data_IF_390363638631
#
_entry.id   IF_390363638631
#
_cell.length_a   1.000
_cell.length_b   1.000
_cell.length_c   1.000
_cell.angle_alpha   90.00
_cell.angle_beta   90.00
_cell.angle_gamma   90.00
#
_symmetry.space_group_name_H-M   'P 1'
#
loop_
_entity.id
_entity.type
_entity.pdbx_description
1 polymer ?
#
# COMPACT_ATOMS: atom_id res chain seq x y z
N UNK A 1 -17.73 -45.65 11.88
CA UNK A 1 -16.98 -44.63 11.91
C UNK A 1 -16.60 -43.89 10.47
N UNK A 2 -16.26 -44.86 9.32
CA UNK A 2 -15.94 -43.82 7.89
C UNK A 2 -17.24 -42.94 7.49
N UNK A 3 -17.98 -43.10 7.49
CA UNK A 3 -19.23 -42.41 7.48
C UNK A 3 -19.20 -40.88 7.93
N UNK A 4 -18.61 -40.80 9.31
CA UNK A 4 -19.20 -39.71 10.21
C UNK A 4 -17.86 -38.67 9.91
N UNK A 5 -16.51 -39.64 9.75
CA UNK A 5 -15.47 -38.56 9.20
C UNK A 5 -14.91 -38.23 8.09
N UNK A 6 -15.81 -38.38 7.02
CA UNK A 6 -16.72 -37.70 5.51
C UNK A 6 -17.53 -37.21 6.04
N UNK A 7 -18.31 -37.20 6.70
CA UNK A 7 -19.36 -35.84 7.09
C UNK A 7 -18.75 -34.74 7.69
N UNK A 8 -17.76 -35.06 8.74
CA UNK A 8 -17.20 -33.72 9.16
C UNK A 8 -16.06 -32.92 8.34
N UNK A 9 -15.58 -34.06 7.09
CA UNK A 9 -14.79 -32.85 6.36
C UNK A 9 -15.57 -32.26 5.56
N UNK A 10 -16.59 -32.74 5.40
CA UNK A 10 -17.70 -31.91 4.53
C UNK A 10 -18.40 -30.34 5.13
N UNK A 11 -18.45 -30.54 6.29
CA UNK A 11 -18.91 -29.63 7.21
C UNK A 11 -17.69 -28.66 7.39
N UNK A 12 -16.48 -28.88 7.31
CA UNK A 12 -15.33 -28.34 7.53
C UNK A 12 -14.99 -27.45 6.13
N UNK A 13 -15.74 -27.58 4.96
CA UNK A 13 -15.51 -26.69 3.84
C UNK A 13 -15.67 -25.31 4.13
N UNK A 14 -15.10 -24.25 3.95
CA UNK A 14 -15.59 -23.30 4.29
C UNK A 14 -16.40 -22.74 3.53
N UNK A 15 -17.41 -22.58 3.51
CA UNK A 15 -18.08 -21.67 2.17
C UNK A 15 -17.81 -20.68 1.72
N UNK A 16 -16.99 -20.34 0.81
CA UNK A 16 -16.56 -19.03 0.10
C UNK A 16 -17.86 -18.04 -0.21
N UNK A 17 -17.73 -17.52 0.56
CA UNK A 17 -18.75 -16.54 0.24
C UNK A 17 -18.31 -15.56 -0.40
N UNK A 18 -18.66 -15.51 -1.83
CA UNK A 18 -17.90 -14.69 -3.10
C UNK A 18 -19.30 -13.16 -2.67
N UNK A 19 -18.82 -12.74 -1.41
CA UNK A 19 -19.08 -11.26 -1.54
C UNK A 19 -18.10 -10.59 -2.20
N UNK A 20 -18.30 -10.71 -3.20
CA UNK A 20 -17.42 -9.75 -4.08
C UNK A 20 -18.31 -8.38 -4.66
N UNK A 21 -18.39 -7.65 -4.68
CA UNK A 21 -19.27 -6.61 -5.31
C UNK A 21 -18.22 -6.50 -6.88
N UNK A 22 -18.32 -5.96 -8.12
CA UNK A 22 -17.39 -5.64 -8.76
C UNK A 22 -16.21 -5.44 -8.44
N UNK A 23 -15.31 -6.69 -8.19
CA UNK A 23 -13.89 -5.91 -7.87
C UNK A 23 -13.03 -5.07 -8.70
N UNK A 24 -13.10 -3.97 -7.94
CA UNK A 24 -11.84 -2.52 -8.93
C UNK A 24 -10.33 -3.26 -9.21
N UNK A 25 -10.45 -3.41 -10.76
CA UNK A 25 -8.97 -3.64 -10.97
C UNK A 25 -7.54 -2.68 -10.08
N UNK A 26 -6.96 -3.52 -10.03
CA UNK A 26 -5.64 -2.59 -8.94
C UNK A 26 -4.44 -2.59 -9.67
N UNK A 27 -4.13 -2.13 -10.08
CA UNK A 27 -2.56 -1.64 -10.47
C UNK A 27 -1.63 -2.37 -10.15
N UNK A 28 -0.60 -3.33 -10.30
CA UNK A 28 0.32 -3.99 -9.26
C UNK A 28 1.36 -3.20 -9.09
N UNK A 29 1.67 -2.67 -8.29
CA UNK A 29 3.32 -2.11 -7.81
C UNK A 29 3.91 -3.09 -7.13
N UNK A 30 5.07 -3.24 -7.59
CA UNK A 30 6.46 -3.61 -7.50
C UNK A 30 7.73 -2.79 -6.30
N UNK A 31 7.21 -3.17 -5.01
CA UNK A 31 8.13 -2.44 -3.93
C UNK A 31 9.50 -2.96 -3.86
N UNK A 32 10.81 -2.52 -3.71
CA UNK A 32 11.87 -3.31 -2.98
C UNK A 32 11.51 -2.43 -1.98
N UNK A 33 12.03 -3.26 -0.48
CA UNK A 33 11.88 -2.48 0.71
C UNK A 33 13.80 -2.17 1.45
N UNK A 34 14.99 -2.83 0.67
CA UNK A 34 15.65 -2.62 0.55
C UNK A 34 16.23 -1.49 -0.42
N UNK A 35 15.60 -0.33 -0.63
CA UNK A 35 16.26 0.96 -1.59
C UNK A 35 15.93 1.99 -0.35
N UNK A 36 16.66 2.39 0.04
CA UNK A 36 16.92 3.53 0.82
C UNK A 36 16.52 5.12 -0.02
N UNK A 37 16.78 5.02 -0.89
CA UNK A 37 16.36 6.33 -1.65
C UNK A 37 15.16 6.29 -1.64
N UNK A 38 14.13 5.16 -2.17
CA UNK A 38 12.79 5.33 -2.54
C UNK A 38 12.14 5.72 -1.09
N UNK A 39 12.96 4.92 0.29
CA UNK A 39 12.15 5.15 1.40
C UNK A 39 12.43 6.47 1.56
N UNK A 40 13.37 7.47 2.00
CA UNK A 40 13.56 8.88 1.82
C UNK A 40 12.92 9.59 1.19
N UNK A 41 12.38 9.43 -0.21
CA UNK A 41 11.94 10.13 -1.03
C UNK A 41 10.09 9.74 -0.81
N UNK A 42 9.43 8.97 -0.85
CA UNK A 42 8.57 8.09 -0.20
C UNK A 42 8.60 8.84 1.48
N UNK A 43 8.84 9.09 2.57
CA UNK A 43 9.11 9.97 3.99
C UNK A 43 9.08 11.27 3.46
N UNK A 44 9.59 12.06 2.61
CA UNK A 44 9.56 13.61 2.28
C UNK A 44 8.37 13.82 1.83
N UNK A 45 7.85 12.61 0.83
CA UNK A 45 6.26 12.66 0.15
C UNK A 45 5.47 12.86 1.40
N UNK A 46 5.80 11.97 2.28
CA UNK A 46 4.43 11.77 3.33
C UNK A 46 4.25 12.97 4.37
N UNK A 47 5.68 13.18 4.45
CA UNK A 47 6.14 14.68 5.86
C UNK A 47 5.25 15.63 4.96
N UNK A 48 5.05 15.76 3.81
CA UNK A 48 4.81 17.58 3.28
C UNK A 48 3.97 17.26 2.84
N UNK A 49 3.23 16.10 2.26
CA UNK A 49 1.63 16.06 1.85
C UNK A 49 0.18 15.27 2.16
N UNK A 50 1.25 14.70 3.55
CA UNK A 50 0.03 13.63 4.28
C UNK A 50 0.71 13.74 5.66
N UNK A 51 1.29 14.48 6.29
CA UNK A 51 1.38 14.47 7.96
C UNK A 51 0.64 15.95 8.12
N UNK A 52 0.26 16.96 7.70
CA UNK A 52 -0.54 17.39 8.06
C UNK A 52 -1.61 17.01 8.65
N UNK A 53 -2.36 15.94 8.35
CA UNK A 53 -3.92 15.66 8.36
C UNK A 53 -3.68 13.82 9.09
N UNK A 54 -2.56 13.29 8.85
CA UNK A 54 -2.31 11.56 9.26
C UNK A 54 -1.23 11.43 10.11
N UNK A 55 -1.06 10.91 11.08
CA UNK A 55 -0.12 10.69 11.81
C UNK A 55 0.29 9.10 11.34
N UNK A 56 1.55 9.02 11.58
CA UNK A 56 2.21 7.83 12.04
C UNK A 56 2.74 7.33 13.29
N UNK A 57 1.65 6.89 13.93
CA UNK A 57 1.67 7.61 15.56
C UNK A 57 2.47 6.32 16.29
N UNK A 58 3.19 5.08 15.50
CA UNK A 58 4.06 4.45 15.78
C UNK A 58 4.91 3.98 15.29
N UNK A 59 5.33 5.06 14.45
CA UNK A 59 6.77 5.32 14.43
C UNK A 59 7.32 6.30 14.92
N UNK A 60 8.40 6.29 15.14
CA UNK A 60 9.29 7.48 15.91
C UNK A 60 10.35 8.05 14.94
N UNK A 61 10.70 9.49 14.78
CA UNK A 61 11.27 10.35 14.02
C UNK A 61 12.95 9.44 14.11
N UNK A 62 13.54 9.40 15.64
CA UNK A 62 14.58 8.32 15.15
C UNK A 62 14.47 7.72 14.66
N UNK A 63 13.78 6.36 15.15
CA UNK A 63 14.01 5.56 14.22
C UNK A 63 13.69 5.14 12.79
N UNK A 64 13.01 6.07 12.16
CA UNK A 64 12.98 6.43 10.54
C UNK A 64 14.34 7.02 10.57
N UNK A 65 14.84 7.85 10.91
CA UNK A 65 15.89 8.19 10.70
C UNK A 65 17.41 7.09 10.54
N UNK A 66 17.47 6.56 11.59
CA UNK A 66 18.54 5.37 12.15
C UNK A 66 18.21 4.24 10.67
N UNK A 67 17.00 3.91 10.78
CA UNK A 67 16.74 3.24 9.68
C UNK A 67 17.04 3.00 8.12
N UNK A 68 16.74 4.78 7.75
CA UNK A 68 16.88 5.21 6.24
C UNK A 68 17.82 5.73 6.49
N UNK A 69 18.85 5.81 7.28
CA UNK A 69 20.42 6.69 7.22
C UNK A 69 20.11 8.31 6.75
N UNK A 70 19.37 8.67 8.16
CA UNK A 70 19.10 10.11 7.28
C UNK A 70 19.78 10.48 9.09
N UNK A 71 20.77 11.52 9.08
CA UNK A 71 21.13 12.21 10.01
C UNK A 71 20.18 13.27 11.21
N UNK A 72 20.12 13.08 12.07
CA UNK A 72 19.16 14.28 13.72
C UNK A 72 19.49 15.36 12.91
N UNK A 73 20.16 15.93 12.58
CA UNK A 73 19.77 17.46 12.08
C UNK A 73 19.04 17.43 11.09
N UNK A 74 19.21 16.43 9.68
CA UNK A 74 18.22 16.94 8.30
C UNK A 74 16.95 16.06 8.45
N UNK A 75 16.88 15.26 9.74
CA UNK A 75 15.62 15.26 10.57
C UNK A 75 15.16 16.08 10.52
N UNK A 76 15.03 17.00 11.71
CA UNK A 76 14.53 18.03 12.41
C UNK A 76 14.60 18.79 11.57
N UNK A 77 15.46 19.05 10.98
CA UNK A 77 15.13 20.41 10.22
C UNK A 77 14.07 20.53 8.81
N UNK A 78 14.04 19.03 8.41
CA UNK A 78 13.07 18.82 7.13
C UNK A 78 11.95 17.80 6.82
N UNK A 79 11.82 17.06 8.28
CA UNK A 79 10.68 16.65 8.71
C UNK A 79 9.81 16.63 9.56
N UNK A 80 10.56 17.34 10.71
CA UNK A 80 9.42 17.66 11.88
C UNK A 80 9.57 19.08 11.84
N UNK A 81 7.90 19.21 11.50
CA UNK A 81 7.02 20.39 10.98
C UNK A 81 6.56 20.92 12.48
N UNK A 82 6.47 20.35 13.30
CA UNK A 82 5.75 20.47 15.16
C UNK A 82 6.88 20.80 15.51
N UNK A 83 6.35 21.41 17.07
CA UNK A 83 7.11 20.93 18.09
C UNK A 83 7.13 19.85 18.87
N UNK A 84 8.26 19.01 17.95
CA UNK A 84 8.54 17.58 18.60
C UNK A 84 9.97 17.26 18.53
N UNK A 85 10.13 16.17 19.32
CA UNK A 85 11.51 15.61 19.60
C UNK A 85 12.01 15.18 18.49
N UNK A 86 13.21 14.82 18.32
CA UNK A 86 13.99 13.27 17.78
C UNK A 86 13.14 11.89 18.08
N UNK A 87 13.07 12.00 19.70
CA UNK A 87 12.94 10.30 20.25
C UNK A 87 11.00 10.41 20.22
N UNK A 88 10.57 11.89 19.70
CA UNK A 88 8.85 11.57 19.78
C UNK A 88 8.78 10.90 18.81
N UNK A 89 7.14 10.34 18.58
CA UNK A 89 6.44 9.55 18.09
C UNK A 89 5.39 10.54 16.52
N UNK A 90 5.89 10.14 15.31
CA UNK A 90 5.32 11.18 14.10
C UNK A 90 4.00 11.20 14.63
N UNK A 91 3.67 12.15 15.17
CA UNK A 91 1.95 12.13 15.46
C UNK A 91 1.50 13.78 14.77
N UNK A 92 0.53 13.88 14.61
CA UNK A 92 0.12 15.62 14.15
C UNK A 92 -0.61 16.29 15.46
N UNK A 93 -0.72 17.44 15.11
CA UNK A 93 -1.66 18.38 16.26
C UNK A 93 -2.79 18.04 16.25
N UNK A 94 -3.73 17.74 14.70
CA UNK A 94 -4.72 17.92 14.47
C UNK A 94 -5.60 17.03 15.73
N UNK A 95 -6.50 17.25 16.28
CA UNK A 95 -7.18 16.66 17.33
C UNK A 95 -8.59 15.75 16.69
N UNK A 96 -8.52 14.25 16.62
CA UNK A 96 -9.90 13.59 16.01
C UNK A 96 -11.08 14.36 15.78
N UNK A 97 -11.32 14.84 16.91
CA UNK A 97 -12.90 15.21 17.34
C UNK A 97 -13.06 16.39 16.16
N UNK A 98 -11.96 17.64 16.35
CA UNK A 98 -11.90 18.62 15.68
C UNK A 98 -12.11 18.28 14.04
N UNK A 99 -11.28 17.38 13.80
CA UNK A 99 -11.54 17.09 12.29
C UNK A 99 -12.48 16.38 12.16
N UNK A 100 -13.22 15.84 13.05
CA UNK A 100 -14.90 15.64 12.41
C UNK A 100 -15.56 16.32 12.12
N UNK A 101 -15.34 17.33 12.87
CA UNK A 101 -16.38 18.67 12.62
C UNK A 101 -15.96 18.93 11.16
N UNK A 102 -14.74 19.14 10.46
CA UNK A 102 -14.37 20.21 9.57
C UNK A 102 -13.95 18.77 7.91
N UNK A 103 -13.65 17.79 8.57
CA UNK A 103 -14.13 17.08 7.26
C UNK A 103 -15.09 15.47 7.57
N UNK A 104 -16.07 15.57 8.13
CA UNK A 104 -17.12 14.55 8.73
C UNK A 104 -16.04 13.35 8.73
N UNK A 105 -15.15 13.04 8.86
CA UNK A 105 -14.35 12.23 9.28
C UNK A 105 -13.18 12.39 10.43
N UNK A 106 -12.72 11.80 10.66
CA UNK A 106 -11.20 12.23 11.64
C UNK A 106 -10.22 11.21 10.58
N UNK A 107 -9.17 11.78 9.75
CA UNK A 107 -8.10 11.16 9.09
C UNK A 107 -7.32 10.08 9.84
N UNK A 108 -7.44 8.79 9.20
CA UNK A 108 -7.12 7.40 9.67
C UNK A 108 -5.22 7.55 9.72
N UNK A 109 -4.51 7.04 11.41
CA UNK A 109 -2.98 7.00 10.96
C UNK A 109 -2.77 6.00 10.28
N UNK A 110 -1.79 6.32 9.30
CA UNK A 110 -1.31 5.54 7.88
C UNK A 110 -0.03 4.53 8.47
N UNK A 111 0.37 4.82 10.13
CA UNK A 111 1.06 3.61 10.39
C UNK A 111 1.28 2.27 9.29
N UNK A 112 -0.14 1.47 9.93
CA UNK A 112 -0.07 0.42 9.45
C UNK A 112 -0.91 0.00 7.94
N UNK A 113 -1.46 1.34 7.27
CA UNK A 113 -1.84 1.03 6.50
C UNK A 113 -2.14 0.62 5.17
N UNK A 114 -0.50 0.32 5.11
CA UNK A 114 -0.19 -0.76 3.79
C UNK A 114 -0.13 -1.95 4.23
N UNK A 115 -0.49 -2.45 5.72
CA UNK A 115 -0.50 -4.03 6.25
C UNK A 115 -1.88 -4.38 5.73
N UNK A 116 -3.06 -2.95 6.44
CA UNK A 116 -4.07 -3.22 6.19
C UNK A 116 -4.87 -3.13 4.41
N UNK A 117 -4.79 -2.29 3.93
CA UNK A 117 -5.39 -2.25 2.65
C UNK A 117 -4.27 -2.85 1.57
N UNK A 118 -3.13 -3.14 1.59
CA UNK A 118 -1.98 -3.76 0.47
C UNK A 118 -1.48 -2.53 0.19
N UNK A 119 -0.59 -2.65 -0.90
CA UNK A 119 0.31 -1.88 -1.69
C UNK A 119 -0.61 -1.46 -2.81
N UNK A 120 -0.86 -2.49 -3.61
CA UNK A 120 -1.16 -2.01 -4.95
C UNK A 120 -2.67 -1.54 -4.65
N UNK A 121 -3.23 -1.35 -3.30
CA UNK A 121 -4.20 -0.80 -3.38
C UNK A 121 -4.08 0.86 -2.92
N UNK A 122 -2.99 1.05 -2.18
CA UNK A 122 -2.52 2.47 -2.08
C UNK A 122 -1.73 2.63 -2.85
N UNK A 123 -1.15 2.29 -3.99
CA UNK A 123 -0.94 3.06 -5.68
C UNK A 123 -1.77 3.32 -6.46
N UNK A 124 -2.95 2.15 -6.29
CA UNK A 124 -4.10 2.36 -7.24
C UNK A 124 -5.18 3.99 -6.65
N UNK A 125 -4.90 3.77 -5.30
CA UNK A 125 -5.59 4.76 -4.71
C UNK A 125 -5.62 6.37 -5.03
N UNK A 126 -3.77 6.01 -4.90
CA UNK A 126 -3.70 7.87 -4.95
C UNK A 126 -3.46 7.97 -6.45
N UNK A 127 -3.38 7.39 -7.38
CA UNK A 127 -3.31 7.82 -8.62
C UNK A 127 -4.94 7.68 -9.00
N UNK A 128 -5.70 7.22 -8.83
CA UNK A 128 -7.35 7.60 -9.05
C UNK A 128 -8.31 8.50 -8.40
N UNK A 129 -7.49 9.33 -7.99
CA UNK A 129 -8.39 10.96 -7.85
C UNK A 129 -8.75 11.29 -9.51
N UNK A 130 -9.86 11.46 -9.62
CA UNK A 130 -10.44 12.76 -10.58
C UNK A 130 -11.29 13.89 -10.41
N UNK A 131 -11.54 15.19 -10.60
CA UNK A 131 -12.91 15.81 -10.50
C UNK A 131 -14.08 15.36 -10.48
N UNK A 132 -14.68 15.28 -9.23
CA UNK A 132 -15.82 15.46 -9.39
C UNK A 132 -16.58 17.13 -8.53
N UNK A 133 -17.51 17.58 -9.50
CA UNK A 133 -17.62 18.71 -8.97
C UNK A 133 -18.96 18.53 -7.85
N UNK A 134 -20.18 17.27 -7.55
CA UNK A 134 -20.69 16.95 -7.10
C UNK A 134 -20.60 16.91 -5.44
N UNK A 135 -19.15 16.15 -5.37
CA UNK A 135 -18.48 15.99 -4.29
C UNK A 135 -18.10 17.67 -3.49
N UNK A 136 -17.74 17.43 -2.17
CA UNK A 136 -17.65 18.48 -1.23
C UNK A 136 -15.79 19.15 -1.33
N UNK A 137 -14.99 18.25 -1.68
CA UNK A 137 -14.00 18.54 -2.30
C UNK A 137 -13.55 18.98 -3.61
N UNK A 138 -14.88 18.78 -4.43
CA UNK A 138 -14.53 18.66 -5.94
C UNK A 138 -13.64 17.82 -7.01
N UNK A 139 -13.63 16.77 -5.87
CA UNK A 139 -13.03 15.34 -6.06
C UNK A 139 -13.67 13.84 -5.61
N UNK A 140 -13.43 13.02 -6.28
CA UNK A 140 -14.32 11.61 -5.94
C UNK A 140 -12.82 10.42 -6.62
N UNK A 141 -12.67 9.14 -6.36
CA UNK A 141 -11.24 8.58 -6.52
C UNK A 141 -12.46 6.88 -7.15
N UNK A 142 -11.53 6.60 -8.11
CA UNK A 142 -12.19 5.34 -8.73
C UNK A 142 -12.36 4.04 -7.70
N UNK A 143 -11.23 4.21 -6.86
CA UNK A 143 -10.47 2.70 -6.15
C UNK A 143 -11.79 2.87 -4.44
N UNK A 144 -11.46 4.23 -4.32
CA UNK A 144 -12.81 4.40 -2.93
C UNK A 144 -13.71 5.31 -3.52
N UNK A 145 -14.86 4.47 -3.89
CA UNK A 145 -15.81 6.02 -4.70
C UNK A 145 -16.30 6.43 -3.45
N UNK A 146 -17.04 8.08 -3.70
CA UNK A 146 -16.77 8.66 -2.77
C UNK A 146 -15.88 8.71 -1.19
N UNK A 147 -14.94 9.51 -1.39
CA UNK A 147 -13.72 9.80 -0.85
C UNK A 147 -14.21 11.12 -0.35
N UNK A 148 -13.29 10.85 1.23
CA UNK A 148 -13.83 11.97 1.68
C UNK A 148 -12.16 12.63 1.89
N UNK A 149 -11.32 12.27 1.54
CA UNK A 149 -10.08 12.99 1.73
C UNK A 149 -10.15 13.83 0.29
N UNK A 150 -9.70 15.36 0.32
CA UNK A 150 -9.02 15.82 -0.86
C UNK A 150 -8.02 15.43 -1.73
N UNK A 151 -7.56 15.45 -2.53
CA UNK A 151 -6.59 15.25 -3.73
C UNK A 151 -5.38 16.30 -3.01
N UNK A 152 -5.06 16.11 -2.43
CA UNK A 152 -3.65 16.60 -1.58
C UNK A 152 -2.47 16.69 -2.79
N UNK A 153 -2.31 15.59 -3.54
CA UNK A 153 -1.03 15.45 -4.65
C UNK A 153 -1.78 16.14 -6.22
N UNK A 154 -2.57 16.85 -5.90
CA UNK A 154 -3.22 17.59 -7.43
C UNK A 154 -1.69 18.47 -7.99
N UNK A 155 -1.35 19.26 -7.42
CA UNK A 155 -0.27 20.32 -7.78
C UNK A 155 1.04 19.19 -8.68
N UNK A 156 1.21 18.02 -7.95
CA UNK A 156 2.22 16.77 -8.24
C UNK A 156 1.18 16.89 -9.64
N UNK A 157 0.14 15.75 -9.60
CA UNK A 157 -0.39 14.82 -10.69
C UNK A 157 -1.31 15.79 -12.08
N UNK A 158 -1.55 16.73 -11.40
CA UNK A 158 -3.08 17.46 -12.35
C UNK A 158 -3.74 16.69 -12.16
N UNK A 159 -4.93 17.82 -12.95
CA UNK A 159 -5.97 17.54 -13.11
C UNK A 159 -6.49 16.55 -14.00
N UNK A 160 -7.38 15.48 -13.15
CA UNK A 160 -8.10 14.19 -14.32
C UNK A 160 -9.24 14.24 -14.58
N UNK A 161 -9.48 14.14 -15.44
CA UNK A 161 -11.02 14.43 -16.06
C UNK A 161 -11.39 13.08 -16.71
N UNK A 162 -12.33 13.33 -17.74
CA UNK A 162 -12.91 12.28 -18.30
C UNK A 162 -12.36 12.69 -20.04
N UNK A 163 -11.74 11.66 -20.73
CA UNK A 163 -10.88 12.19 -22.04
C UNK A 163 -10.70 10.92 -22.72
N UNK A 164 -9.77 11.18 -23.54
CA UNK A 164 -9.85 10.21 -24.97
C UNK A 164 -8.22 9.59 -24.77
N UNK A 165 -7.83 8.98 -24.39
CA UNK A 165 -6.61 7.92 -23.97
C UNK A 165 -6.62 6.71 -25.31
N UNK A 166 -4.95 6.63 -25.76
CA UNK A 166 -4.91 5.45 -26.22
C UNK A 166 -4.58 4.63 -25.51
N UNK A 167 -5.42 3.53 -25.45
CA UNK A 167 -5.84 2.00 -24.78
C UNK A 167 -4.93 0.88 -25.53
N UNK A 168 -4.50 0.23 -24.99
CA UNK A 168 -4.18 -1.57 -25.51
C UNK A 168 -5.52 -2.05 -25.84
N UNK A 169 -5.57 -2.95 -27.52
CA UNK A 169 -6.95 -3.65 -28.03
C UNK A 169 -6.72 -4.75 -26.77
N UNK A 170 -7.47 -5.33 -26.49
CA UNK A 170 -7.59 -6.88 -25.61
C UNK A 170 -8.83 -7.28 -25.87
N UNK A 171 -8.66 -8.22 -27.24
CA UNK A 171 -9.44 -9.14 -27.40
C UNK A 171 -9.55 -10.30 -26.67
N UNK A 172 -10.50 -11.28 -26.16
CA UNK A 172 -10.58 -12.68 -25.90
C UNK A 172 -9.58 -12.48 -24.09
N UNK A 173 -9.45 -11.22 -23.65
CA UNK A 173 -8.78 -11.46 -22.70
C UNK A 173 -6.88 -11.35 -22.50
N UNK A 174 -6.82 -11.01 -23.89
CA UNK A 174 -5.22 -10.73 -24.50
C UNK A 174 -4.54 -9.77 -24.84
N UNK A 175 -4.10 -9.30 -24.46
CA UNK A 175 -3.30 -8.50 -24.95
C UNK A 175 -3.10 -8.21 -26.83
N UNK A 176 -3.48 -7.26 -27.43
CA UNK A 176 -2.81 -7.39 -29.14
C UNK A 176 -1.68 -6.73 -29.26
N UNK A 177 -1.04 -7.49 -29.87
CA UNK A 177 0.68 -6.58 -30.27
C UNK A 177 0.60 -7.22 -32.45
N UNK A 178 1.08 -5.94 -32.87
CA UNK A 178 2.09 -6.07 -34.24
C UNK A 178 2.57 -7.48 -34.45
N UNK A 179 1.93 -8.66 -34.96
CA UNK A 179 3.10 -9.73 -35.45
C UNK A 179 4.16 -9.34 -36.16
N UNK A 180 4.19 -8.34 -36.38
CA UNK A 180 5.63 -8.03 -37.63
C UNK A 180 6.60 -7.03 -36.59
N UNK A 181 5.92 -6.37 -36.04
CA UNK A 181 6.65 -5.50 -34.63
C UNK A 181 6.93 -5.33 -33.60
N UNK A 182 6.03 -6.51 -32.97
CA UNK A 182 5.88 -6.69 -31.60
C UNK A 182 5.31 -5.38 -30.50
N UNK A 183 5.22 -4.21 -31.27
CA UNK A 183 4.26 -2.60 -30.91
C UNK A 183 2.92 -3.31 -30.31
N UNK A 184 2.67 -2.68 -29.15
CA UNK A 184 1.36 -3.18 -28.86
C UNK A 184 0.16 -2.31 -29.64
N UNK A 185 -0.80 -2.79 -30.01
CA UNK A 185 -2.10 -2.51 -30.79
C UNK A 185 -2.78 -1.42 -29.69
N UNK A 186 -2.78 -0.34 -30.35
CA UNK A 186 -4.04 0.92 -29.76
C UNK A 186 -4.74 1.44 -30.36
N UNK A 187 -6.27 1.50 -29.19
CA UNK A 187 -7.03 2.42 -30.06
C UNK A 187 -7.30 3.57 -29.16
N UNK A 188 -7.96 4.68 -29.25
CA UNK A 188 -8.69 5.86 -29.17
C UNK A 188 -9.76 5.43 -28.46
N UNK A 189 -10.16 5.26 -27.13
CA UNK A 189 -11.37 5.68 -26.21
C UNK A 189 -11.21 6.68 -25.42
N UNK A 190 -12.06 7.61 -26.04
CA UNK A 190 -12.94 8.78 -24.91
C UNK A 190 -13.83 8.79 -23.61
N UNK A 191 -13.94 7.71 -22.54
CA UNK A 191 -14.37 7.76 -21.68
C UNK A 191 -13.24 7.23 -20.64
N UNK A 192 -11.69 7.28 -20.50
CA UNK A 192 -10.71 7.36 -19.69
C UNK A 192 -10.83 8.31 -19.11
N UNK A 193 -9.89 8.07 -17.78
CA UNK A 193 -9.42 9.23 -17.18
C UNK A 193 -8.20 9.71 -17.49
N UNK A 194 -7.71 11.18 -17.69
CA UNK A 194 -6.72 11.33 -18.47
C UNK A 194 -6.18 12.41 -17.64
N UNK A 195 -5.16 12.81 -17.28
CA UNK A 195 -4.23 14.07 -16.94
C UNK A 195 -4.38 15.52 -17.30
N UNK A 196 -4.79 15.91 -17.54
CA UNK A 196 -4.97 17.64 -18.50
C UNK A 196 -3.54 18.43 -18.40
N UNK A 197 -3.38 18.28 -19.45
CA UNK A 197 -1.80 18.47 -20.21
C UNK A 197 -1.05 19.97 -19.40
N UNK A 198 -0.16 19.78 -19.02
CA UNK A 198 0.20 21.64 -17.88
C UNK A 198 -0.74 22.00 -16.74
N UNK A 199 -1.22 21.14 -16.05
CA UNK A 199 -1.96 21.29 -14.46
C UNK A 199 -1.10 20.84 -13.60
N UNK A 200 -0.38 19.77 -14.26
CA UNK A 200 0.61 18.63 -12.75
C UNK A 200 2.14 19.59 -13.03
N UNK A 201 2.60 18.93 -12.23
CA UNK A 201 4.22 19.69 -11.71
C UNK A 201 5.26 18.66 -12.21
N UNK A 202 4.41 16.92 -12.18
CA UNK A 202 4.90 15.72 -12.57
C UNK A 202 4.91 15.63 -14.13
N UNK A 203 5.41 14.55 -15.00
CA UNK A 203 5.08 13.87 -15.80
C UNK A 203 4.33 12.93 -15.26
N UNK A 204 3.15 11.47 -15.78
CA UNK A 204 2.63 10.66 -15.60
C UNK A 204 4.28 9.53 -14.59
N UNK A 205 4.76 9.71 -15.35
CA UNK A 205 5.77 8.48 -15.67
C UNK A 205 6.23 9.33 -13.76
N UNK A 206 6.69 10.31 -14.01
CA UNK A 206 7.25 10.63 -12.52
C UNK A 206 6.43 10.58 -11.55
N UNK A 207 5.24 11.26 -11.56
CA UNK A 207 4.39 10.94 -10.55
C UNK A 207 3.96 9.30 -10.28
N UNK A 208 3.53 8.30 -11.00
CA UNK A 208 3.99 6.54 -10.87
C UNK A 208 4.74 6.40 -9.60
N UNK A 209 6.28 7.25 -10.33
CA UNK A 209 7.45 6.99 -9.64
C UNK A 209 7.13 7.32 -8.10
N UNK A 210 7.13 9.04 -7.65
CA UNK A 210 6.50 9.08 -6.58
C UNK A 210 5.92 8.31 -5.45
N UNK A 211 4.55 8.24 -6.34
CA UNK A 211 3.60 7.56 -5.58
C UNK A 211 4.30 5.78 -5.12
N UNK A 212 4.67 4.89 -5.79
CA UNK A 212 5.51 4.44 -5.81
C UNK A 212 6.32 4.50 -4.43
N UNK A 213 7.00 5.51 -4.54
CA UNK A 213 8.23 5.86 -3.21
C UNK A 213 7.31 6.00 -1.90
N UNK A 214 6.26 6.76 -2.00
CA UNK A 214 5.43 6.97 -0.90
C UNK A 214 4.79 5.32 -0.42
N UNK A 215 4.64 4.76 -1.39
CA UNK A 215 3.94 3.37 -1.06
C UNK A 215 4.86 2.21 -0.37
N UNK A 216 6.55 2.54 -0.87
CA UNK A 216 7.39 1.75 -0.21
C UNK A 216 7.62 2.46 1.13
N UNK A 217 7.77 3.48 1.55
CA UNK A 217 8.10 4.06 2.72
C UNK A 217 6.69 3.90 3.53
N UNK A 218 5.40 3.87 3.28
CA UNK A 218 4.45 3.39 3.69
C UNK A 218 4.83 1.91 4.69
N UNK A 219 4.72 1.10 3.38
CA UNK A 219 5.44 -0.48 3.45
C UNK A 219 6.17 -0.77 4.62
N UNK A 220 7.62 0.01 4.44
CA UNK A 220 8.29 -0.13 5.49
C UNK A 220 8.13 0.62 6.71
N UNK A 221 6.53 1.38 7.11
CA UNK A 221 6.40 2.15 8.21
C UNK A 221 5.82 0.78 8.81
N UNK A 222 4.50 0.28 7.95
CA UNK A 222 3.62 -1.17 8.24
C UNK A 222 4.53 -2.32 8.91
N UNK A 223 5.61 -2.43 8.79
CA UNK A 223 6.47 -3.22 9.30
C UNK A 223 7.92 -3.27 8.68
N UNK A 224 8.59 -2.49 9.43
CA UNK A 224 10.02 -1.85 9.81
C UNK A 224 10.65 -2.76 9.78
N UNK A 225 10.75 -4.01 10.75
CA UNK A 225 11.80 -5.46 10.62
C UNK A 225 11.38 -6.38 9.80
N UNK A 226 10.72 -6.28 8.72
CA UNK A 226 10.22 -6.97 7.91
C UNK A 226 11.25 -7.80 7.01
N UNK A 227 11.98 -7.27 6.83
CA UNK A 227 13.29 -7.83 5.92
C UNK A 227 14.30 -8.95 6.75
N UNK A 228 14.24 -8.15 7.98
CA UNK A 228 14.84 -8.79 9.76
C UNK A 228 14.51 -10.30 9.63
N UNK A 229 12.93 -9.93 10.14
CA UNK A 229 12.33 -10.96 10.29
C UNK A 229 12.31 -12.34 9.57
N UNK A 230 12.11 -12.31 7.91
CA UNK A 230 12.11 -12.95 6.70
C UNK A 230 13.61 -13.81 7.41
N UNK A 231 14.64 -13.19 7.65
CA UNK A 231 16.51 -13.61 7.51
C UNK A 231 16.16 -14.66 8.62
N UNK A 232 15.67 -14.37 9.95
CA UNK A 232 15.53 -14.83 10.79
C UNK A 232 14.46 -15.46 10.71
N UNK A 233 13.78 -15.60 10.38
CA UNK A 233 12.42 -17.10 10.10
C UNK A 233 13.13 -18.30 9.53
N UNK A 234 13.48 -17.54 8.34
CA UNK A 234 14.74 -18.96 7.48
C UNK A 234 15.39 -19.71 8.66
N UNK A 235 16.10 -19.21 9.78
CA UNK A 235 16.88 -19.89 10.40
C UNK A 235 16.02 -20.75 11.14
N UNK A 236 14.88 -20.43 12.09
CA UNK A 236 14.22 -20.62 12.83
C UNK A 236 13.44 -21.68 12.55
N UNK A 237 13.06 -21.84 11.12
CA UNK A 237 12.58 -23.02 10.43
C UNK A 237 13.02 -24.24 9.81
N UNK A 238 14.52 -23.99 9.81
CA UNK A 238 15.98 -24.50 9.54
C UNK A 238 15.87 -25.65 11.31
N UNK A 239 15.75 -24.79 12.62
CA UNK A 239 15.78 -25.36 13.74
C UNK A 239 14.75 -26.76 13.74
N UNK A 240 13.43 -25.22 13.63
CA UNK A 240 12.73 -26.42 13.91
C UNK A 240 12.62 -27.80 12.93
N UNK A 241 12.83 -28.19 12.06
CA UNK A 241 12.95 -29.14 11.01
C UNK A 241 13.89 -29.52 11.37
N UNK A 242 15.26 -29.45 12.00
CA UNK A 242 15.89 -30.61 12.68
C UNK A 242 15.25 -30.90 13.92
N UNK A 243 14.84 -29.86 14.78
CA UNK A 243 14.24 -30.73 16.44
C UNK A 243 12.89 -31.35 15.89
N UNK A 244 12.19 -31.35 14.79
CA UNK A 244 11.15 -32.03 14.44
C UNK A 244 11.62 -33.69 14.11
N UNK A 245 12.80 -33.89 13.66
CA UNK A 245 13.14 -35.23 13.45
C UNK A 245 13.47 -36.22 14.36
N UNK A 246 14.10 -35.13 15.68
CA UNK A 246 14.27 -35.36 16.89
C UNK A 246 13.28 -35.89 17.98
N UNK A 247 12.54 -34.89 17.64
CA UNK A 247 10.76 -35.18 19.04
C UNK A 247 10.45 -35.99 17.84
N UNK A 248 10.05 -36.54 16.90
CA UNK A 248 9.32 -37.49 15.73
C UNK A 248 10.19 -39.07 16.44
N UNK A 249 11.57 -39.29 16.51
CA UNK A 249 12.27 -40.47 16.68
C UNK A 249 12.04 -40.67 18.26
N UNK A 250 11.97 -39.49 19.44
CA UNK A 250 11.59 -39.79 20.58
C UNK A 250 10.50 -39.78 20.48
N UNK A 251 9.40 -39.62 19.99
CA UNK A 251 8.08 -40.16 20.43
C UNK A 251 7.79 -41.78 19.78
N UNK A 252 8.08 -42.09 18.94
CA UNK A 252 8.32 -43.39 17.87
C UNK A 252 8.59 -44.14 19.13
N UNK A 253 10.15 -43.88 19.71
CA UNK A 253 10.38 -44.89 21.17
C UNK A 253 9.26 -45.00 21.99
N UNK A 254 9.56 -43.75 22.76
CA UNK A 254 7.95 -43.68 23.60
C UNK A 254 7.06 -44.77 23.87
N UNK A 255 6.46 -44.57 22.40
CA UNK A 255 5.23 -45.33 22.02
C UNK A 255 5.21 -46.78 21.51
N UNK A 256 6.90 -47.28 21.39
CA UNK A 256 6.75 -48.29 20.45
C UNK A 256 6.02 -49.84 21.83
N UNK A 257 6.75 -49.00 23.04
CA UNK A 257 6.16 -50.61 23.98
C UNK A 257 4.19 -50.15 24.57
N UNK A 258 3.95 -49.14 23.76
CA UNK A 258 2.17 -49.49 24.03
C UNK A 258 1.50 -50.41 23.06
N UNK A 259 1.64 -50.51 22.02
CA UNK A 259 0.46 -51.15 21.74
C UNK A 259 1.03 -52.66 20.93
#
# INVERSE_FOLDING_TARGET
>A
MKKQLAALILAILPAFTFAAGPAVQLDKVDIDLTDKAAKQDGLKTFANYCMGCHSAQYQRYERVATDLGISEEVMMDNIVFADAKFGDHMKIGMKAEDAKVWFGAAPPDLTLVARVRGNDWLYSYMRSFYEDPARPYGVNNTVFPNVGMPHVLAPLQGRRVVGCKQVQVVENGRKQFDPLTGTPITQEACDQMVVEPGTGSLSEAEYDEKIKNLVTFLAYSANPVKLESQRIGTYVLLFLAVFFVFAYLLKREYWKDVH
#
